data_IF_413610000290
#
_entry.id   IF_413610000290
#
_cell.length_a   1.000
_cell.length_b   1.000
_cell.length_c   1.000
_cell.angle_alpha   90.00
_cell.angle_beta   90.00
_cell.angle_gamma   90.00
#
_symmetry.space_group_name_H-M   'P 1'
#
loop_
_entity.id
_entity.type
_entity.pdbx_description
1 polymer ?
#
# COMPACT_ATOMS: atom_id res chain seq x y z
N UNK A 1 -11.16 7.31 -0.78
CA UNK A 1 -10.29 6.11 -1.69
C UNK A 1 -10.34 4.51 -1.24
N UNK A 2 -10.27 4.53 -0.67
CA UNK A 2 -10.87 3.10 0.22
C UNK A 2 -11.17 1.99 -0.76
N UNK A 3 -12.53 2.69 -1.61
CA UNK A 3 -13.51 1.76 -2.80
C UNK A 3 -12.68 1.79 -4.06
N UNK A 4 -12.36 2.30 -4.44
CA UNK A 4 -11.55 3.31 -5.22
C UNK A 4 -10.29 1.96 -5.53
N UNK A 5 -9.44 1.76 -4.12
CA UNK A 5 -7.94 0.73 -3.88
C UNK A 5 -8.37 -0.33 -3.89
N UNK A 6 -10.07 -1.35 -3.96
CA UNK A 6 -10.38 -1.85 -3.96
C UNK A 6 -10.58 -2.86 -5.21
N UNK A 7 -11.19 -1.32 -6.54
CA UNK A 7 -11.91 -1.83 -7.54
C UNK A 7 -10.58 -1.71 -8.69
N UNK A 8 -9.39 -1.51 -7.98
CA UNK A 8 -8.16 -1.06 -9.58
C UNK A 8 -8.64 -0.02 -10.32
N UNK A 9 -9.27 0.79 -9.56
CA UNK A 9 -9.44 2.24 -9.92
C UNK A 9 -8.43 3.36 -10.04
N UNK A 10 -7.66 3.07 -10.29
CA UNK A 10 -6.01 4.17 -9.74
C UNK A 10 -6.74 5.02 -10.31
N UNK A 11 -6.92 5.71 -11.46
CA UNK A 11 -7.45 7.17 -11.66
C UNK A 11 -8.14 7.80 -11.25
N UNK A 12 -9.28 7.21 -10.62
CA UNK A 12 -9.79 7.66 -9.30
C UNK A 12 -9.46 7.82 -8.17
N UNK A 13 -8.77 7.12 -8.07
CA UNK A 13 -7.86 7.21 -6.40
C UNK A 13 -7.12 8.16 -7.09
N UNK A 14 -5.94 8.01 -7.68
CA UNK A 14 -5.33 9.29 -7.70
C UNK A 14 -6.26 11.12 -8.23
N UNK A 15 -7.34 11.29 -8.81
CA UNK A 15 -8.62 12.14 -8.86
C UNK A 15 -9.09 12.23 -7.32
N UNK A 16 -8.96 11.32 -6.70
CA UNK A 16 -9.56 11.34 -5.29
C UNK A 16 -8.79 12.26 -4.34
N UNK A 17 -7.65 11.60 -4.18
CA UNK A 17 -6.19 12.17 -3.47
C UNK A 17 -5.88 13.70 -3.97
N UNK A 18 -6.17 14.76 -5.21
CA UNK A 18 -5.90 15.40 -5.90
C UNK A 18 -7.26 16.62 -5.41
N UNK A 19 -8.31 15.81 -4.93
CA UNK A 19 -9.73 17.06 -4.92
C UNK A 19 -10.34 16.61 -3.32
N UNK A 20 -9.38 15.89 -2.65
CA UNK A 20 -9.79 15.78 -0.71
C UNK A 20 -8.60 15.81 -0.44
N UNK A 21 -9.15 16.41 0.81
CA UNK A 21 -8.10 16.61 1.63
C UNK A 21 -8.12 15.24 2.79
N UNK A 22 -9.45 14.70 3.16
CA UNK A 22 -9.68 13.39 4.08
C UNK A 22 -8.41 12.59 3.65
N UNK A 23 -7.77 12.45 2.66
CA UNK A 23 -7.21 10.97 2.43
C UNK A 23 -7.80 9.19 2.43
N UNK A 24 -6.91 8.68 2.65
CA UNK A 24 -7.23 7.10 2.54
C UNK A 24 -6.96 6.61 4.04
N UNK A 25 -8.08 5.91 4.43
CA UNK A 25 -8.10 5.25 5.95
C UNK A 25 -7.34 3.32 5.74
N UNK A 26 -7.06 2.73 6.69
CA UNK A 26 -5.97 1.54 6.32
C UNK A 26 -6.93 0.17 5.82
N UNK A 27 -8.52 0.86 5.24
CA UNK A 27 -9.38 0.11 4.71
C UNK A 27 -8.76 0.08 2.63
N UNK A 28 -8.37 1.17 2.77
CA UNK A 28 -7.47 1.18 1.58
C UNK A 28 -6.51 0.25 1.00
N UNK A 29 -5.61 0.00 2.21
CA UNK A 29 -4.55 -0.89 2.00
C UNK A 29 -5.04 -2.47 1.68
N UNK A 30 -6.07 -2.92 3.11
CA UNK A 30 -6.18 -4.11 3.33
C UNK A 30 -7.48 -4.35 1.64
N UNK A 31 -7.92 -3.49 1.17
CA UNK A 31 -8.58 -3.30 0.33
C UNK A 31 -8.31 -3.70 -1.20
N UNK A 32 -6.87 -3.07 -1.66
CA UNK A 32 -6.16 -2.87 -2.65
C UNK A 32 -5.23 -4.31 -2.14
N UNK A 33 -5.04 -4.57 -1.31
CA UNK A 33 -4.34 -6.12 -0.79
C UNK A 33 -5.10 -7.58 -0.67
N UNK A 34 -6.52 -7.37 -0.87
CA UNK A 34 -7.31 -8.42 -1.22
C UNK A 34 -7.74 -8.38 -2.40
N UNK A 35 -7.76 -7.35 -2.67
CA UNK A 35 -7.70 -7.01 -4.64
C UNK A 35 -6.81 -7.25 -5.99
N UNK A 36 -5.70 -7.63 -4.94
CA UNK A 36 -3.92 -8.07 -5.65
C UNK A 36 -3.58 -6.69 -6.42
N UNK A 37 -4.22 -5.86 -6.35
CA UNK A 37 -3.84 -4.52 -6.69
C UNK A 37 -2.40 -3.84 -6.50
N UNK A 38 -1.28 -4.42 -6.84
CA UNK A 38 -0.18 -4.44 -6.21
C UNK A 38 0.20 -2.76 -7.42
N UNK A 39 -0.02 -2.19 -8.36
CA UNK A 39 0.48 -0.53 -8.56
C UNK A 39 -0.26 0.32 -7.34
N UNK A 40 -1.66 -0.07 -7.19
CA UNK A 40 -2.24 1.18 -6.20
C UNK A 40 -1.46 0.75 -4.47
N UNK A 41 -1.16 -0.38 -4.75
CA UNK A 41 -0.33 -1.14 -3.16
C UNK A 41 0.52 0.14 -3.28
N UNK A 42 1.68 0.02 -4.30
CA UNK A 42 2.89 0.40 -4.31
C UNK A 42 2.91 2.21 -4.30
N UNK A 43 1.72 2.81 -4.40
CA UNK A 43 1.31 3.90 -4.73
C UNK A 43 0.63 4.41 -2.97
N UNK A 44 0.03 3.63 -2.52
CA UNK A 44 -0.43 3.75 -1.03
C UNK A 44 0.67 3.90 0.02
N UNK A 45 1.81 2.92 -0.41
CA UNK A 45 2.85 2.93 0.84
C UNK A 45 3.72 4.05 0.42
N UNK A 46 4.01 4.43 -0.76
CA UNK A 46 4.91 5.55 -1.15
C UNK A 46 3.90 7.11 -0.47
N UNK A 47 2.81 7.50 -0.31
CA UNK A 47 2.04 8.07 -0.01
C UNK A 47 1.91 8.31 1.45
N UNK A 48 1.47 7.24 2.22
CA UNK A 48 0.50 6.79 3.21
C UNK A 48 1.87 6.16 4.19
N UNK A 49 3.04 5.27 3.43
CA UNK A 49 3.67 4.54 4.48
C UNK A 49 4.06 5.08 6.35
N UNK A 50 3.54 6.37 6.54
CA UNK A 50 4.19 6.87 7.55
C UNK A 50 3.03 6.81 8.73
N UNK A 51 1.32 7.05 8.21
CA UNK A 51 0.11 6.78 8.79
C UNK A 51 -0.10 5.15 9.33
N UNK A 52 -0.06 4.22 8.29
CA UNK A 52 -0.29 3.04 8.43
C UNK A 52 0.48 1.99 8.98
N UNK A 53 1.71 1.92 8.89
CA UNK A 53 2.83 1.16 9.31
C UNK A 53 3.20 0.01 7.90
N UNK A 54 3.70 -0.92 8.51
CA UNK A 54 3.94 -2.24 7.80
C UNK A 54 3.40 -3.46 8.24
N UNK A 55 2.68 -3.51 9.38
CA UNK A 55 2.30 -4.66 10.18
C UNK A 55 0.90 -5.09 9.20
N UNK A 56 -0.39 -4.13 9.31
CA UNK A 56 -1.13 -4.78 8.78
C UNK A 56 -1.09 -5.17 7.29
N UNK A 57 -0.12 -4.89 6.50
CA UNK A 57 -0.15 -5.17 5.23
C UNK A 57 0.30 -7.04 5.24
N UNK A 58 1.25 -7.10 5.90
CA UNK A 58 1.57 -8.26 6.47
C UNK A 58 0.75 -9.77 6.30
N UNK A 59 -0.29 -9.29 8.00
CA UNK A 59 -1.09 -10.30 7.67
C UNK A 59 -2.37 -10.49 6.46
N UNK A 60 -2.55 -9.47 6.02
CA UNK A 60 -3.35 -8.87 4.83
C UNK A 60 -2.71 -10.06 3.33
N UNK A 61 -1.83 -10.09 3.53
CA UNK A 61 -0.92 -10.22 2.18
C UNK A 61 0.01 -11.73 2.39
N UNK A 62 -1.02 -12.18 3.42
CA UNK A 62 -0.42 -14.05 3.69
C UNK A 62 -0.60 -14.75 2.45
N UNK A 63 -1.37 -15.10 1.73
CA UNK A 63 -2.19 -15.77 0.76
C UNK A 63 -1.22 -15.27 -0.50
N UNK A 64 -1.38 -13.66 -1.06
CA UNK A 64 -0.70 -12.89 -1.99
C UNK A 64 0.42 -13.12 -1.75
N UNK A 65 1.54 -13.93 -3.01
CA UNK A 65 2.79 -14.17 -3.47
C UNK A 65 3.19 -13.18 -3.25
N UNK A 66 3.03 -12.04 -4.77
CA UNK A 66 3.82 -11.13 -5.09
C UNK A 66 3.62 -10.30 -4.81
N UNK A 67 2.57 -9.57 -3.14
CA UNK A 67 2.42 -8.58 -2.69
C UNK A 67 3.69 -8.99 -1.33
N UNK A 68 3.56 -10.26 -1.03
CA UNK A 68 4.45 -10.62 0.58
C UNK A 68 6.32 -10.52 -0.57
N UNK A 69 6.10 -10.88 -1.75
CA UNK A 69 7.96 -10.81 -1.91
C UNK A 69 7.67 -9.39 -2.28
N UNK A 70 7.01 -8.63 -2.63
CA UNK A 70 7.24 -6.77 -2.95
C UNK A 70 7.33 -6.37 -1.32
N UNK A 71 6.67 -6.98 -0.54
CA UNK A 71 7.23 -5.98 0.87
C UNK A 71 8.22 -6.98 1.60
N UNK A 72 8.53 -8.17 1.32
CA UNK A 72 9.94 -8.70 2.19
C UNK A 72 10.95 -7.93 1.47
N UNK A 73 11.12 -7.70 0.02
CA UNK A 73 12.04 -6.88 -0.86
C UNK A 73 12.11 -5.47 0.06
N UNK A 74 11.37 -5.08 0.09
CA UNK A 74 10.96 -3.14 0.23
C UNK A 74 11.59 -3.30 1.86
N UNK A 75 11.16 -4.48 2.65
CA UNK A 75 11.86 -4.33 3.77
C UNK A 75 12.82 -4.77 3.93
N UNK A 76 13.93 -5.36 3.32
CA UNK A 76 15.15 -5.58 2.96
C UNK A 76 16.08 -4.33 2.40
N UNK A 77 15.66 -3.64 1.37
CA UNK A 77 16.73 -2.59 0.80
C UNK A 77 16.19 -1.07 2.12
N UNK A 78 15.30 -0.92 3.17
CA UNK A 78 15.07 -0.19 3.89
C UNK A 78 16.06 -0.57 5.44
N UNK A 79 16.29 -1.74 5.19
CA UNK A 79 17.17 -2.37 6.57
C UNK A 79 18.91 -1.98 6.09
N UNK A 80 19.14 -2.35 4.50
CA UNK A 80 20.46 -1.75 4.20
C UNK A 80 20.40 -0.14 4.25
N UNK A 81 19.66 0.19 4.36
CA UNK A 81 19.75 1.65 4.28
C UNK A 81 20.01 2.44 5.56
N UNK A 82 19.68 2.18 6.61
CA UNK A 82 19.44 2.01 8.03
C UNK A 82 20.65 1.36 8.52
N UNK A 83 21.58 0.23 7.92
CA UNK A 83 23.27 0.01 8.06
C UNK A 83 23.72 0.24 7.80
N UNK A 84 24.02 1.33 7.28
CA UNK A 84 25.18 2.07 5.89
C UNK A 84 25.76 3.63 6.74
N UNK A 85 25.24 3.32 8.65
CA UNK A 85 25.78 4.27 9.39
C UNK A 85 26.39 3.93 10.27
#
# INVERSE_FOLDING_TARGET
MDGAAGGGHFEVLLFLQNERSEGCTSKAFVNATTADELTILQWLFEHYSKQFGRDPLQLYAFDKFYTLRWLKQKAKAEGNAQGRR
#
